data_IF_205467155940
#
_entry.id   IF_205467155940
#
_cell.length_a   1.000
_cell.length_b   1.000
_cell.length_c   1.000
_cell.angle_alpha   90.00
_cell.angle_beta   90.00
_cell.angle_gamma   90.00
#
_symmetry.space_group_name_H-M   'P 1'
#
loop_
_entity.id
_entity.type
_entity.pdbx_description
1 polymer ?
#
# COMPACT_ATOMS: atom_id res chain seq x y z
N UNK A 1 20.91 20.42 -4.22
CA UNK A 1 22.23 20.27 -3.76
C UNK A 1 23.19 21.07 -3.77
N UNK A 2 23.63 22.05 -4.48
CA UNK A 2 24.11 23.21 -4.51
C UNK A 2 24.08 24.17 -3.50
N UNK A 3 22.42 24.20 -3.39
CA UNK A 3 22.37 25.21 -2.43
C UNK A 3 22.09 25.02 -1.17
N UNK A 4 22.44 23.56 -0.89
CA UNK A 4 22.91 22.96 0.52
C UNK A 4 24.02 22.44 0.77
N UNK A 5 24.83 22.30 0.03
CA UNK A 5 26.24 21.99 0.10
C UNK A 5 26.40 20.74 0.25
N UNK A 6 25.46 19.73 -0.54
CA UNK A 6 24.81 18.52 0.14
C UNK A 6 25.96 17.90 -1.05
N UNK A 7 26.91 16.64 -0.16
CA UNK A 7 28.07 15.40 -0.80
C UNK A 7 27.65 14.02 -0.76
N UNK A 8 26.35 14.35 -1.01
CA UNK A 8 25.48 13.14 -0.98
C UNK A 8 26.34 11.77 -2.43
N UNK A 9 26.73 10.68 -1.85
CA UNK A 9 27.57 9.50 -2.89
C UNK A 9 26.00 8.57 -3.27
N UNK A 10 25.36 8.38 -2.39
CA UNK A 10 24.32 7.52 -2.70
C UNK A 10 22.84 7.53 -1.81
N UNK A 11 21.79 7.29 -2.14
CA UNK A 11 20.50 7.52 -1.14
C UNK A 11 20.20 6.40 -0.78
N UNK A 12 19.70 5.35 0.44
CA UNK A 12 18.92 4.84 0.03
C UNK A 12 17.78 4.65 0.96
N UNK A 13 16.61 4.38 0.27
CA UNK A 13 15.51 4.28 1.14
C UNK A 13 14.65 2.74 1.62
N UNK A 14 13.90 3.05 2.74
CA UNK A 14 13.25 1.42 2.56
C UNK A 14 11.57 2.23 4.30
N UNK A 15 10.79 0.71 4.23
CA UNK A 15 10.11 1.39 4.72
C UNK A 15 8.73 1.58 4.37
N UNK A 16 8.58 2.58 2.89
CA UNK A 16 7.02 2.08 2.20
C UNK A 16 7.95 2.23 0.45
N UNK A 17 6.79 1.52 -0.69
CA UNK A 17 7.58 1.66 -1.58
C UNK A 17 7.99 3.18 -2.11
N UNK A 18 9.04 2.84 -2.83
CA UNK A 18 9.61 4.36 -3.70
C UNK A 18 8.81 4.55 -5.45
N UNK A 19 7.97 5.11 -5.24
CA UNK A 19 7.31 5.23 -6.91
C UNK A 19 8.19 5.57 -7.76
N UNK A 20 7.79 4.87 -8.59
CA UNK A 20 8.62 5.62 -10.02
C UNK A 20 9.62 6.82 -9.87
N UNK A 21 7.91 7.85 -10.72
CA UNK A 21 8.59 8.80 -10.59
C UNK A 21 9.44 9.79 -9.16
N UNK A 22 8.81 9.75 -8.21
CA UNK A 22 9.78 9.93 -6.82
C UNK A 22 11.56 9.33 -7.25
N UNK A 23 11.25 8.38 -7.52
CA UNK A 23 13.32 7.61 -7.89
C UNK A 23 13.44 8.65 -9.24
N UNK A 24 12.88 8.92 -10.38
CA UNK A 24 13.32 9.52 -11.30
C UNK A 24 13.71 10.74 -11.05
N UNK A 25 12.63 11.43 -10.21
CA UNK A 25 12.87 12.74 -9.68
C UNK A 25 13.96 13.04 -9.06
N UNK A 26 14.27 12.17 -8.08
CA UNK A 26 15.51 11.99 -7.26
C UNK A 26 16.48 11.71 -8.11
N UNK A 27 16.52 11.20 -8.71
CA UNK A 27 17.97 10.79 -9.69
C UNK A 27 18.21 12.02 -10.63
N UNK A 28 17.14 12.67 -11.48
CA UNK A 28 17.28 13.73 -12.31
C UNK A 28 18.34 15.03 -11.33
N UNK A 29 17.08 15.39 -10.23
CA UNK A 29 17.64 16.45 -9.43
C UNK A 29 18.87 16.30 -8.66
N UNK A 30 18.85 15.53 -8.10
CA UNK A 30 19.96 15.14 -6.93
C UNK A 30 21.51 15.16 -7.43
N UNK A 31 21.31 14.06 -9.23
CA UNK A 31 22.64 13.86 -10.12
C UNK A 31 22.92 12.00 -9.18
N UNK A 32 22.39 11.31 -8.05
CA UNK A 32 22.60 10.42 -7.29
C UNK A 32 21.60 9.50 -7.51
N UNK A 33 22.11 7.75 -7.18
CA UNK A 33 20.87 7.07 -7.50
C UNK A 33 20.16 6.75 -5.95
N UNK A 34 18.97 6.53 -6.05
CA UNK A 34 18.21 6.10 -5.10
C UNK A 34 18.26 5.13 -4.89
N UNK A 35 18.47 3.90 -3.99
CA UNK A 35 18.94 2.25 -3.82
C UNK A 35 17.37 2.02 -2.97
N UNK A 36 16.98 1.02 -3.08
CA UNK A 36 15.29 0.93 -2.06
C UNK A 36 15.65 -0.32 -1.39
N UNK A 37 15.59 -0.56 -0.23
CA UNK A 37 15.34 -1.91 0.53
C UNK A 37 13.60 -2.21 1.05
N UNK A 38 13.23 -3.07 0.64
CA UNK A 38 11.84 -3.82 1.12
C UNK A 38 12.18 -4.83 2.31
N UNK A 39 11.71 -5.38 3.24
CA UNK A 39 12.20 -5.88 4.77
C UNK A 39 11.02 -5.65 5.87
N UNK A 40 10.98 -5.95 6.36
CA UNK A 40 9.69 -6.22 7.93
C UNK A 40 11.19 -5.80 9.10
N UNK A 41 10.41 -6.04 10.43
CA UNK A 41 11.43 -5.87 11.67
C UNK A 41 11.74 -7.02 12.19
N UNK A 42 10.67 -8.11 11.94
CA UNK A 42 11.10 -10.09 11.95
C UNK A 42 11.79 -10.29 11.24
N UNK A 43 12.48 -9.85 10.40
CA UNK A 43 13.33 -10.53 9.04
C UNK A 43 14.37 -9.34 8.29
N UNK A 44 14.56 -7.90 9.38
CA UNK A 44 15.36 -6.87 8.30
C UNK A 44 14.85 -6.70 6.75
N UNK A 45 16.11 -6.43 6.04
CA UNK A 45 15.92 -6.06 4.61
C UNK A 45 16.22 -7.10 4.05
N UNK A 46 15.66 -7.84 3.37
CA UNK A 46 15.57 -9.05 2.45
C UNK A 46 15.62 -8.83 0.73
N UNK A 47 14.75 -7.63 0.04
CA UNK A 47 14.57 -7.29 -1.15
C UNK A 47 15.12 -6.23 -1.32
N UNK A 48 15.42 -5.78 -2.65
CA UNK A 48 16.15 -4.64 -2.86
C UNK A 48 16.85 -3.86 -4.25
N UNK A 49 16.76 -2.51 -4.40
CA UNK A 49 17.36 -2.28 -5.77
C UNK A 49 18.61 -2.07 -5.21
N UNK A 50 19.64 -2.33 -5.89
CA UNK A 50 21.35 -1.92 -5.32
C UNK A 50 21.79 -1.72 -6.77
N UNK A 51 21.83 -0.49 -7.14
CA UNK A 51 22.82 -0.79 -8.04
C UNK A 51 23.94 -1.05 -8.85
N UNK A 52 24.71 -1.28 -7.82
CA UNK A 52 26.39 -1.76 -7.82
C UNK A 52 25.66 -3.11 -8.36
N UNK A 53 24.99 -3.87 -7.98
CA UNK A 53 24.39 -5.09 -8.35
C UNK A 53 23.86 -5.65 -9.56
N UNK A 54 22.52 -4.83 -10.00
CA UNK A 54 21.90 -4.87 -10.57
C UNK A 54 21.44 -3.80 -11.20
N UNK A 55 21.14 -3.23 -12.76
CA UNK A 55 19.99 -2.13 -13.03
C UNK A 55 19.06 -1.76 -12.38
N UNK A 56 18.50 -0.63 -11.82
CA UNK A 56 17.46 -0.61 -10.83
C UNK A 56 16.60 -0.32 -11.93
N UNK A 57 15.02 -0.99 -11.66
CA UNK A 57 14.26 -0.54 -12.43
C UNK A 57 12.88 0.08 -11.31
N UNK A 58 12.89 1.29 -11.82
CA UNK A 58 12.21 2.40 -11.01
C UNK A 58 10.99 1.73 -10.81
N UNK A 59 10.39 1.87 -9.35
CA UNK A 59 9.08 1.45 -8.93
C UNK A 59 8.68 0.15 -8.60
N UNK A 60 10.10 -1.08 -9.00
CA UNK A 60 10.51 -2.36 -8.57
C UNK A 60 10.86 -2.09 -7.45
N UNK A 61 10.68 -2.78 -6.04
CA UNK A 61 11.24 -3.21 -4.84
C UNK A 61 13.07 -3.64 -5.10
N UNK A 62 13.01 -4.12 -6.23
CA UNK A 62 14.57 -4.25 -6.64
C UNK A 62 14.00 -6.44 -6.91
N UNK A 63 15.17 -6.95 -6.36
CA UNK A 63 14.98 -8.40 -6.22
C UNK A 63 15.92 -8.81 -4.70
N UNK A 64 15.94 -9.98 -4.54
CA UNK A 64 16.18 -10.63 -3.53
C UNK A 64 17.62 -10.88 -3.12
N UNK A 65 17.94 -9.96 -1.81
CA UNK A 65 19.60 -10.07 -1.47
C UNK A 65 20.28 -11.18 -1.60
N UNK A 66 21.73 -11.09 -1.60
CA UNK A 66 22.62 -12.59 -1.51
C UNK A 66 22.29 -12.50 0.48
N UNK A 67 22.04 -14.18 0.53
CA UNK A 67 21.81 -14.53 1.82
C UNK A 67 20.50 -14.91 2.14
N UNK A 68 19.87 -13.95 2.01
CA UNK A 68 17.99 -14.20 2.26
C UNK A 68 17.52 -15.41 0.86
N UNK A 69 16.95 -15.76 1.18
CA UNK A 69 15.70 -17.05 0.54
C UNK A 69 13.86 -16.58 0.44
N UNK A 70 13.50 -15.70 -0.82
CA UNK A 70 12.34 -15.28 -0.59
C UNK A 70 11.43 -16.13 -1.94
N UNK A 71 10.61 -16.44 -1.43
CA UNK A 71 9.44 -16.93 -2.64
C UNK A 71 7.88 -15.94 -2.16
N UNK A 72 7.27 -16.30 -3.61
CA UNK A 72 5.64 -15.43 -3.54
C UNK A 72 5.05 -17.27 -3.45
N UNK A 73 4.24 -17.10 -2.96
CA UNK A 73 2.77 -18.36 -2.30
C UNK A 73 1.59 -18.33 -2.73
N UNK A 74 0.95 -18.98 -2.66
CA UNK A 74 -0.83 -18.80 -2.73
C UNK A 74 -0.88 -18.68 -1.32
N UNK A 75 -2.57 -19.14 -1.20
CA UNK A 75 -3.53 -19.21 0.26
C UNK A 75 -2.74 -20.21 0.88
N UNK A 76 -2.56 -21.67 0.09
CA UNK A 76 -2.24 -22.93 0.28
C UNK A 76 -0.56 -22.75 0.38
N UNK A 77 -0.19 -21.77 0.13
CA UNK A 77 1.68 -22.32 0.58
C UNK A 77 2.04 -22.24 -0.46
N UNK A 78 1.48 -22.88 -1.55
CA UNK A 78 2.48 -23.27 -3.14
C UNK A 78 3.15 -22.21 -3.50
N UNK A 79 4.32 -22.31 -4.15
CA UNK A 79 4.94 -21.31 -4.97
C UNK A 79 3.84 -21.14 -6.03
N UNK A 80 3.80 -19.73 -6.54
CA UNK A 80 3.09 -19.22 -7.61
C UNK A 80 3.73 -19.47 -9.05
N UNK A 81 3.39 -19.18 -10.01
CA UNK A 81 4.21 -19.07 -11.27
C UNK A 81 4.56 -17.74 -11.79
N UNK A 82 5.96 -17.17 -12.04
CA UNK A 82 6.34 -15.87 -12.94
C UNK A 82 5.09 -15.49 -13.20
N UNK A 83 4.79 -14.16 -12.62
CA UNK A 83 3.92 -13.16 -13.24
C UNK A 83 2.78 -13.15 -12.26
N UNK A 84 2.56 -14.07 -11.60
CA UNK A 84 1.67 -14.62 -10.58
C UNK A 84 1.88 -13.73 -9.32
N UNK A 85 0.27 -13.20 -9.05
CA UNK A 85 0.60 -12.23 -7.19
C UNK A 85 0.70 -13.66 -6.28
N UNK A 86 1.75 -12.98 -5.27
CA UNK A 86 1.89 -14.28 -4.40
C UNK A 86 2.73 -13.25 -2.98
N UNK A 87 2.09 -14.11 -2.02
CA UNK A 87 2.03 -13.72 -0.74
C UNK A 87 3.89 -13.79 -0.47
N UNK A 88 4.69 -12.92 -0.05
CA UNK A 88 6.21 -12.85 0.19
C UNK A 88 6.64 -13.73 1.42
N UNK A 89 7.25 -14.81 1.27
CA UNK A 89 7.42 -15.79 2.26
C UNK A 89 8.64 -15.56 2.32
N UNK A 90 9.86 -15.76 3.34
CA UNK A 90 10.94 -15.70 3.75
C UNK A 90 11.35 -16.77 4.80
N UNK A 91 12.63 -17.45 4.18
CA UNK A 91 13.36 -18.85 4.95
C UNK A 91 13.23 -18.34 6.36
N UNK A 92 12.34 -19.27 7.33
CA UNK A 92 12.93 -19.25 8.47
C UNK A 92 13.97 -19.46 9.22
N UNK A 93 14.86 -20.21 8.42
CA UNK A 93 16.44 -20.34 8.67
C UNK A 93 17.36 -19.59 8.43
N UNK A 94 16.66 -18.08 8.17
CA UNK A 94 17.17 -16.61 7.40
C UNK A 94 17.96 -16.43 8.97
N UNK A 95 19.29 -15.74 8.92
CA UNK A 95 20.38 -15.33 10.09
C UNK A 95 19.70 -13.88 10.81
N UNK A 96 18.89 -13.27 10.10
CA UNK A 96 17.87 -11.95 10.20
C UNK A 96 16.92 -11.98 10.71
N UNK A 97 16.11 -13.46 11.10
CA UNK A 97 15.07 -13.77 11.53
C UNK A 97 15.37 -13.79 12.38
N UNK A 98 13.61 -12.65 13.35
CA UNK A 98 13.86 -13.03 14.63
C UNK A 98 13.27 -14.58 15.22
N UNK A 99 13.17 -14.46 17.06
CA UNK A 99 12.90 -15.24 17.49
C UNK A 99 11.69 -15.64 18.15
N UNK A 100 10.76 -14.48 17.66
CA UNK A 100 9.59 -14.24 18.53
C UNK A 100 9.45 -13.07 18.71
N UNK A 101 7.87 -12.75 19.18
CA UNK A 101 7.60 -11.74 19.93
C UNK A 101 7.65 -12.17 21.21
N UNK A 102 8.00 -11.01 21.94
CA UNK A 102 8.00 -11.00 23.57
C UNK A 102 7.04 -11.71 24.52
N UNK A 103 6.57 -12.87 25.15
CA UNK A 103 5.90 -13.12 25.95
C UNK A 103 4.65 -13.10 24.72
N UNK A 104 4.36 -13.51 23.43
CA UNK A 104 3.01 -13.65 22.19
C UNK A 104 3.37 -14.43 21.61
N UNK A 105 3.42 -16.13 22.08
CA UNK A 105 3.96 -17.21 21.81
C UNK A 105 2.35 -17.56 20.74
N UNK A 106 1.03 -16.87 20.86
CA UNK A 106 0.14 -16.43 20.00
C UNK A 106 0.09 -16.08 18.34
N UNK A 107 1.11 -14.79 18.31
CA UNK A 107 1.54 -13.93 17.50
C UNK A 107 2.73 -14.52 16.97
N UNK A 108 3.77 -15.33 17.71
CA UNK A 108 4.70 -15.97 16.89
C UNK A 108 4.45 -17.04 16.22
N UNK A 109 3.38 -18.02 16.86
CA UNK A 109 2.62 -19.10 15.55
C UNK A 109 2.26 -18.75 14.66
N UNK A 110 1.36 -17.05 14.13
CA UNK A 110 0.77 -16.59 13.67
C UNK A 110 1.78 -16.06 12.39
N UNK A 111 3.22 -15.99 13.16
CA UNK A 111 4.48 -15.31 11.93
C UNK A 111 4.63 -16.49 10.75
N UNK A 112 4.93 -17.59 11.18
CA UNK A 112 4.98 -18.76 10.02
C UNK A 112 3.84 -18.90 9.46
N UNK A 113 4.13 -19.29 8.03
CA UNK A 113 3.36 -20.22 7.26
C UNK A 113 3.00 -21.90 7.73
N UNK A 114 4.49 -22.25 8.04
CA UNK A 114 5.02 -23.26 8.16
C UNK A 114 6.27 -22.88 8.86
N UNK A 115 7.00 -24.13 9.24
CA UNK A 115 8.16 -24.45 10.10
C UNK A 115 9.50 -23.82 9.45
N UNK A 116 8.99 -24.17 7.73
CA UNK A 116 10.28 -23.46 6.98
C UNK A 116 10.23 -21.76 6.49
N UNK A 117 9.06 -21.69 6.85
CA UNK A 117 8.61 -19.99 6.12
C UNK A 117 8.20 -19.10 6.76
N UNK A 118 8.49 -18.04 6.83
CA UNK A 118 8.13 -16.71 7.75
C UNK A 118 7.18 -15.95 7.07
N UNK A 119 5.69 -15.51 7.06
CA UNK A 119 4.67 -14.32 6.54
C UNK A 119 5.25 -13.42 6.78
N UNK A 120 5.18 -12.32 5.57
CA UNK A 120 5.17 -10.59 5.73
C UNK A 120 4.32 -10.02 5.45
N UNK A 121 2.71 -11.19 5.13
CA UNK A 121 1.43 -10.65 4.74
C UNK A 121 1.92 -9.56 3.50
N UNK A 122 2.46 -9.58 2.98
CA UNK A 122 2.70 -8.62 1.65
C UNK A 122 2.38 -9.19 0.23
N UNK A 123 2.00 -8.98 -0.32
CA UNK A 123 1.93 -9.35 -1.64
C UNK A 123 2.81 -8.70 -3.07
N UNK A 124 3.16 -9.41 -3.66
CA UNK A 124 4.14 -9.34 -4.46
C UNK A 124 3.70 -10.21 -6.15
N UNK A 125 4.85 -9.18 -7.13
CA UNK A 125 4.18 -10.48 -8.54
C UNK A 125 5.80 -10.31 -8.58
N UNK A 126 6.42 -11.23 -9.25
CA UNK A 126 7.78 -11.45 -9.64
C UNK A 126 8.11 -11.55 -11.15
N UNK A 127 8.70 -10.85 -11.79
CA UNK A 127 8.60 -10.46 -13.13
C UNK A 127 9.77 -11.60 -13.96
N UNK A 128 9.82 -12.26 -15.13
CA UNK A 128 10.86 -13.13 -15.52
C UNK A 128 12.53 -12.49 -15.20
N UNK A 129 13.14 -11.39 -15.34
CA UNK A 129 13.97 -11.27 -14.83
C UNK A 129 14.66 -11.37 -13.47
N UNK A 130 13.26 -11.93 -12.63
CA UNK A 130 13.72 -11.76 -10.69
C UNK A 130 13.35 -10.57 -10.27
N UNK A 131 12.75 -9.57 -10.67
CA UNK A 131 12.33 -8.42 -9.63
C UNK A 131 10.98 -8.52 -9.03
N UNK A 132 10.83 -8.04 -8.04
CA UNK A 132 9.61 -8.23 -6.93
C UNK A 132 8.60 -6.67 -7.46
N UNK A 133 7.53 -6.79 -7.68
CA UNK A 133 6.93 -5.90 -7.69
C UNK A 133 5.86 -5.53 -6.53
N UNK A 134 5.50 -4.95 -5.93
CA UNK A 134 5.00 -4.57 -4.96
C UNK A 134 3.37 -4.46 -5.17
N UNK A 135 2.20 -5.24 -4.38
CA UNK A 135 1.03 -5.29 -4.56
C UNK A 135 0.22 -4.71 -3.17
N UNK A 136 0.86 -4.83 -2.55
CA UNK A 136 -0.26 -4.03 -1.15
C UNK A 136 0.15 -5.41 -0.23
N UNK A 137 -0.31 -4.84 1.34
CA UNK A 137 -0.64 -6.10 2.00
C UNK A 137 -2.07 -7.07 1.78
N UNK A 138 -1.90 -8.15 2.03
CA UNK A 138 -2.97 -9.19 2.33
C UNK A 138 -3.95 -8.72 2.88
N UNK A 139 -3.88 -8.18 4.00
CA UNK A 139 -5.07 -7.77 5.03
C UNK A 139 -5.73 -6.45 4.12
N UNK A 140 -4.98 -5.52 3.54
CA UNK A 140 -5.35 -4.75 3.05
C UNK A 140 -6.49 -4.86 1.66
N UNK A 141 -6.44 -5.67 1.01
CA UNK A 141 -6.68 -6.20 -0.13
C UNK A 141 -8.01 -5.85 -0.37
N UNK A 142 -8.46 -5.19 -0.72
CA UNK A 142 -10.13 -4.89 -0.72
C UNK A 142 -10.91 -5.97 -2.04
N UNK A 143 -11.49 -6.79 -1.47
CA UNK A 143 -12.31 -7.91 -2.25
C UNK A 143 -13.30 -7.56 -2.32
N UNK A 144 -13.70 -6.96 -3.85
CA UNK A 144 -14.88 -6.08 -4.31
C UNK A 144 -15.55 -7.25 -5.69
N UNK A 145 -16.81 -7.49 -5.61
CA UNK A 145 -17.13 -8.79 -7.23
C UNK A 145 -16.59 -9.40 -7.33
N UNK A 146 -15.49 -10.56 -6.24
CA UNK A 146 -14.66 -11.16 -6.99
C UNK A 146 -13.50 -10.72 -7.34
N UNK A 147 -12.76 -9.57 -7.41
CA UNK A 147 -11.29 -8.45 -7.68
C UNK A 147 -11.15 -8.42 -6.05
N UNK A 148 -9.96 -9.19 -6.72
CA UNK A 148 -8.54 -8.31 -5.16
C UNK A 148 -7.62 -7.06 -5.68
N UNK A 149 -7.98 -5.82 -5.08
CA UNK A 149 -7.59 -4.55 -5.12
C UNK A 149 -6.66 -4.47 -4.36
N UNK A 150 -5.57 -3.57 -4.98
CA UNK A 150 -4.47 -3.29 -4.19
C UNK A 150 -4.88 -1.88 -4.39
N UNK A 151 -4.85 -1.07 -2.33
CA UNK A 151 -5.04 0.14 -2.45
C UNK A 151 -4.00 1.01 -2.78
N UNK A 152 -2.38 0.74 -2.81
CA UNK A 152 -1.88 1.32 -3.18
C UNK A 152 -1.29 1.98 -4.68
N UNK A 153 -1.90 0.79 -5.62
CA UNK A 153 -1.83 1.09 -6.69
C UNK A 153 -3.12 2.70 -7.22
N UNK A 154 -3.94 2.58 -6.34
CA UNK A 154 -5.38 3.38 -6.78
C UNK A 154 -4.76 4.80 -5.66
N UNK A 155 -3.71 4.32 -4.75
CA UNK A 155 -3.17 5.59 -4.21
C UNK A 155 -2.52 6.69 -4.94
N UNK A 156 -1.34 5.93 -5.89
CA UNK A 156 -0.52 6.07 -6.69
C UNK A 156 -1.10 6.88 -7.53
N UNK A 157 -1.88 5.97 -8.80
CA UNK A 157 -2.76 7.08 -9.73
C UNK A 157 -3.29 8.07 -8.63
N UNK A 158 -4.09 8.29 -7.81
CA UNK A 158 -5.03 9.37 -7.25
C UNK A 158 -3.75 10.77 -6.66
N UNK A 159 -2.55 10.18 -6.23
CA UNK A 159 -1.13 11.41 -6.35
C UNK A 159 -0.35 12.05 -7.37
N UNK A 160 -0.84 11.50 -8.44
CA UNK A 160 -0.43 11.66 -9.97
C UNK A 160 -1.33 12.73 -10.38
N UNK A 161 -2.19 12.73 -9.74
CA UNK A 161 -3.21 13.83 -10.03
C UNK A 161 -3.53 15.38 -9.38
N UNK A 162 -3.15 16.37 -10.79
CA UNK A 162 -2.89 18.02 -9.53
C UNK A 162 -3.68 18.29 -8.56
N UNK A 163 -4.89 18.08 -8.63
CA UNK A 163 -6.10 17.81 -7.73
C UNK A 163 -5.75 17.82 -5.91
N UNK A 164 -4.88 16.92 -6.52
CA UNK A 164 -4.34 15.45 -5.00
C UNK A 164 -3.26 16.01 -4.39
N UNK A 165 -3.55 16.07 -3.20
CA UNK A 165 -2.10 16.10 -1.89
C UNK A 165 -1.89 14.85 -1.17
N UNK A 166 -2.38 14.38 -0.73
CA UNK A 166 -2.62 13.18 0.09
C UNK A 166 -3.94 11.60 -0.44
N UNK A 167 -3.89 10.57 -0.64
CA UNK A 167 -4.72 9.98 -1.11
C UNK A 167 -4.27 8.76 0.11
N UNK A 168 -5.65 8.48 0.81
CA UNK A 168 -6.34 6.57 1.38
C UNK A 168 -6.79 6.05 0.88
N UNK A 169 -6.47 4.76 1.10
CA UNK A 169 -7.79 3.96 0.15
C UNK A 169 -7.98 2.67 0.87
N UNK A 170 -9.09 2.54 1.07
CA UNK A 170 -10.10 1.42 1.65
C UNK A 170 -10.60 0.41 1.67
N UNK A 171 -10.92 -0.43 1.31
CA UNK A 171 -12.44 -1.41 1.37
C UNK A 171 -13.41 -1.27 2.52
N UNK A 172 -14.85 -0.96 1.88
CA UNK A 172 -15.69 -0.15 2.64
C UNK A 172 -16.36 -1.39 2.59
N UNK A 173 -17.63 -2.03 3.42
CA UNK A 173 -18.40 -2.66 3.19
C UNK A 173 -19.71 -2.36 2.41
N UNK A 174 -20.07 -3.33 1.09
CA UNK A 174 -21.14 -3.71 0.46
C UNK A 174 -21.95 -4.38 0.63
N UNK A 175 -23.34 -4.09 0.37
CA UNK A 175 -24.22 -5.34 0.55
C UNK A 175 -24.50 -5.96 -0.98
N UNK A 176 -24.09 -5.45 -2.30
CA UNK A 176 -23.92 -6.46 -3.22
C UNK A 176 -22.48 -7.09 -3.67
N UNK A 177 -21.62 -6.23 -3.14
CA UNK A 177 -20.23 -6.60 -3.45
C UNK A 177 -19.01 -6.84 -2.63
N UNK A 178 -19.40 -7.68 -1.56
CA UNK A 178 -18.86 -7.78 -0.79
C UNK A 178 -17.91 -6.56 0.16
N UNK A 179 -17.23 -5.50 -0.82
CA UNK A 179 -16.74 -4.47 -0.19
C UNK A 179 -16.58 -3.56 -1.72
N UNK A 180 -16.23 -2.49 -1.53
CA UNK A 180 -16.13 -1.15 -2.93
C UNK A 180 -14.91 -0.67 -1.73
N UNK A 181 -14.31 0.19 -3.32
CA UNK A 181 -13.25 0.81 -3.30
C UNK A 181 -13.76 2.59 -2.80
N UNK A 182 -12.99 2.79 -1.29
CA UNK A 182 -13.57 4.45 -0.97
C UNK A 182 -12.21 4.67 -1.26
N UNK A 183 -12.07 5.77 -1.03
CA UNK A 183 -10.81 6.86 -1.50
C UNK A 183 -11.07 8.32 -0.10
N UNK A 184 -10.05 8.31 0.49
CA UNK A 184 -10.16 9.38 1.81
C UNK A 184 -9.13 10.93 0.99
N UNK A 185 -9.14 11.75 0.60
CA UNK A 185 -8.33 12.57 -0.36
C UNK A 185 -8.19 13.94 0.50
N UNK A 186 -7.14 14.02 0.36
CA UNK A 186 -6.84 15.77 0.65
C UNK A 186 -6.37 16.31 -0.36
N UNK A 187 -7.06 17.02 -0.19
CA UNK A 187 -6.67 18.29 -1.44
C UNK A 187 -5.93 19.51 -1.63
N UNK A 188 -5.27 19.56 -2.99
CA UNK A 188 -4.05 21.00 -3.10
C UNK A 188 -5.09 21.86 -2.54
N UNK A 189 -3.96 22.87 -1.36
CA UNK A 189 -4.36 23.93 -0.94
C UNK A 189 -5.04 25.22 -2.13
N UNK A 190 -5.13 24.70 -3.85
CA UNK A 190 -5.36 26.12 -4.34
C UNK A 190 -6.67 25.84 -5.08
N UNK A 191 -7.53 24.79 -4.17
CA UNK A 191 -8.94 24.31 -4.71
C UNK A 191 -9.35 25.28 -3.63
N UNK A 192 -10.95 25.76 -4.41
CA UNK A 192 -11.95 26.24 -3.67
C UNK A 192 -13.28 25.74 -3.93
N UNK A 193 -13.19 25.24 -4.87
CA UNK A 193 -14.66 24.68 -5.32
C UNK A 193 -14.30 23.09 -5.27
N UNK A 194 -14.85 22.47 -4.39
CA UNK A 194 -15.26 21.09 -4.59
C UNK A 194 -16.33 20.40 -5.41
N UNK A 195 -16.59 20.94 -6.15
CA UNK A 195 -17.99 20.58 -7.32
C UNK A 195 -17.17 19.89 -8.64
N UNK A 196 -17.83 18.74 -8.68
CA UNK A 196 -17.31 17.63 -9.95
C UNK A 196 -15.36 17.53 -9.65
N UNK A 197 -15.16 17.34 -8.26
CA UNK A 197 -13.88 16.90 -8.06
C UNK A 197 -13.53 15.35 -7.83
N UNK A 198 -14.78 14.89 -6.77
CA UNK A 198 -14.86 13.29 -7.12
C UNK A 198 -15.16 12.86 -8.47
N UNK A 199 -15.92 13.20 -9.34
CA UNK A 199 -16.18 12.51 -10.45
C UNK A 199 -14.67 12.13 -11.76
N UNK A 200 -14.32 13.51 -11.63
CA UNK A 200 -13.15 13.99 -12.04
C UNK A 200 -11.97 12.96 -11.60
N UNK A 201 -11.40 12.59 -10.05
CA UNK A 201 -11.16 12.12 -9.55
C UNK A 201 -11.34 10.19 -9.81
N UNK A 202 -12.70 10.07 -10.01
CA UNK A 202 -13.10 8.58 -10.40
C UNK A 202 -12.78 8.17 -12.02
N UNK A 203 -12.70 8.92 -12.65
CA UNK A 203 -12.59 9.13 -13.87
C UNK A 203 -11.78 8.74 -14.52
N UNK A 204 -10.11 9.58 -13.39
CA UNK A 204 -8.84 9.90 -13.59
C UNK A 204 -8.60 8.05 -13.11
N UNK A 205 -8.66 7.36 -12.04
CA UNK A 205 -8.41 6.46 -11.67
C UNK A 205 -8.96 5.14 -12.83
N UNK A 206 -10.10 5.50 -13.06
CA UNK A 206 -11.10 4.08 -13.88
C UNK A 206 -9.81 4.08 -15.45
N UNK A 207 -9.61 5.59 -16.14
CA UNK A 207 -8.47 5.35 -17.17
C UNK A 207 -7.23 4.53 -17.24
N UNK A 208 -6.74 5.09 -15.96
CA UNK A 208 -5.44 4.54 -15.60
C UNK A 208 -5.76 3.20 -15.42
N UNK A 209 -6.61 2.31 -14.86
CA UNK A 209 -6.59 0.84 -14.21
C UNK A 209 -7.79 0.17 -14.49
N UNK A 210 -8.85 0.92 -14.88
CA UNK A 210 -10.20 -0.24 -15.45
C UNK A 210 -10.85 0.27 -14.28
N UNK A 211 -12.21 0.00 -14.60
CA UNK A 211 -13.72 0.16 -13.95
C UNK A 211 -13.68 -0.65 -12.87
N UNK A 212 -13.33 -1.78 -12.66
CA UNK A 212 -13.11 -2.54 -11.24
C UNK A 212 -12.84 -1.71 -10.51
N UNK A 213 -11.37 -1.02 -10.74
CA UNK A 213 -10.50 -0.22 -9.33
C UNK A 213 -10.95 1.15 -9.63
N UNK A 214 -11.95 1.87 -9.98
CA UNK A 214 -12.69 2.95 -9.87
C UNK A 214 -13.09 2.98 -8.40
N UNK A 215 -12.90 4.44 -7.66
CA UNK A 215 -13.30 4.13 -6.75
C UNK A 215 -14.88 4.91 -6.58
N UNK A 216 -15.59 4.06 -5.89
CA UNK A 216 -17.04 4.21 -5.32
C UNK A 216 -17.69 5.12 -4.71
N UNK A 217 -16.54 5.64 -3.32
CA UNK A 217 -16.96 6.89 -2.32
C UNK A 217 -15.83 7.61 -2.86
N UNK A 218 -15.80 8.71 -2.62
CA UNK A 218 -14.64 9.66 -2.23
C UNK A 218 -15.16 10.38 -1.23
N UNK A 219 -14.41 10.72 -0.26
CA UNK A 219 -14.35 11.68 0.90
C UNK A 219 -13.30 12.41 0.81
N UNK A 220 -13.34 13.87 1.32
CA UNK A 220 -12.74 14.83 1.24
C UNK A 220 -12.25 14.91 2.89
N UNK A 221 -11.11 14.97 2.95
CA UNK A 221 -10.74 15.21 4.24
C UNK A 221 -9.52 16.39 4.74
N UNK A 222 -9.08 16.78 5.74
CA UNK A 222 -8.21 17.88 5.70
C UNK A 222 -7.07 17.30 6.32
N UNK A 223 -7.15 15.52 6.49
CA UNK A 223 -5.85 15.08 6.73
C UNK A 223 -6.03 13.77 6.87
N UNK A 224 -4.89 12.83 6.76
CA UNK A 224 -5.17 11.42 7.09
C UNK A 224 -4.44 10.97 8.18
N UNK A 225 -5.15 9.81 8.90
CA UNK A 225 -4.40 9.15 9.68
C UNK A 225 -3.17 8.46 9.72
N UNK A 226 -2.19 8.70 10.14
CA UNK A 226 -0.99 8.51 10.00
C UNK A 226 -0.04 7.42 11.28
N UNK A 227 0.60 6.23 10.69
CA UNK A 227 0.62 5.44 12.10
C UNK A 227 2.60 6.51 12.74
N UNK A 228 2.88 5.85 13.51
CA UNK A 228 3.84 6.60 14.45
C UNK A 228 5.04 6.66 13.25
N UNK A 229 4.99 5.51 12.51
CA UNK A 229 6.07 5.82 11.06
C UNK A 229 5.87 7.08 10.02
N UNK A 230 4.85 7.06 10.03
CA UNK A 230 4.08 8.13 9.23
C UNK A 230 3.38 7.61 8.14
N UNK A 231 3.57 6.28 8.16
CA UNK A 231 2.34 5.36 7.17
C UNK A 231 0.73 6.16 7.14
N UNK A 232 -0.13 5.82 6.22
CA UNK A 232 -1.39 5.94 6.27
C UNK A 232 -1.66 4.67 6.66
N UNK A 233 -2.66 4.98 8.09
CA UNK A 233 -3.17 4.20 8.96
C UNK A 233 -4.74 4.01 8.25
N UNK A 234 -4.76 2.58 7.39
CA UNK A 234 -5.87 2.01 6.76
C UNK A 234 -6.77 1.16 7.72
N UNK A 235 -6.63 1.36 9.13
CA UNK A 235 -6.84 0.55 10.43
C UNK A 235 -7.98 1.68 10.53
N UNK A 236 -7.63 3.06 10.67
CA UNK A 236 -8.01 4.13 11.32
C UNK A 236 -8.73 5.01 10.07
N UNK A 237 -8.42 4.32 9.01
CA UNK A 237 -9.50 4.87 7.77
C UNK A 237 -10.99 4.19 8.17
N UNK A 238 -10.68 3.06 8.20
CA UNK A 238 -11.61 1.87 8.50
C UNK A 238 -12.98 2.16 9.60
N UNK A 239 -11.78 2.60 10.58
CA UNK A 239 -12.50 3.16 11.69
C UNK A 239 -13.57 4.47 11.55
N UNK A 240 -12.99 5.39 11.04
CA UNK A 240 -13.74 6.60 10.57
C UNK A 240 -15.40 6.53 9.78
N UNK A 241 -14.35 5.35 8.54
CA UNK A 241 -16.33 5.32 7.71
C UNK A 241 -17.04 4.91 8.61
N UNK A 242 -16.56 3.95 9.46
CA UNK A 242 -17.72 2.89 10.42
C UNK A 242 -18.51 3.84 11.15
N UNK A 243 -17.92 4.64 11.57
CA UNK A 243 -18.26 6.02 12.71
C UNK A 243 -19.36 6.99 12.25
N UNK A 244 -18.68 7.35 10.66
CA UNK A 244 -19.56 8.09 10.05
C UNK A 244 -20.94 7.72 10.03
N UNK A 245 -20.85 6.11 8.97
CA UNK A 245 -21.92 5.57 8.88
C UNK A 245 -22.86 5.13 10.20
N UNK A 246 -22.26 5.02 11.34
CA UNK A 246 -23.04 4.98 12.83
C UNK A 246 -23.82 6.36 12.86
N UNK A 247 -23.30 7.32 12.69
CA UNK A 247 -23.58 8.52 13.03
C UNK A 247 -24.40 9.41 12.53
N UNK A 248 -24.58 8.82 10.88
CA UNK A 248 -25.47 9.08 10.05
C UNK A 248 -26.40 8.35 10.49
N UNK A 249 -26.90 7.04 10.34
CA UNK A 249 -27.81 5.98 10.53
C UNK A 249 -28.79 6.70 11.96
N UNK A 250 -28.11 7.07 12.69
CA UNK A 250 -28.79 7.70 14.07
C UNK A 250 -29.63 9.08 13.67
N UNK A 251 -28.87 9.98 12.96
CA UNK A 251 -30.00 10.93 12.09
C UNK A 251 -31.06 10.75 11.37
N UNK A 252 -31.14 9.82 10.95
CA UNK A 252 -32.43 9.29 10.26
C UNK A 252 -33.55 8.67 11.06
N UNK A 253 -33.00 8.08 12.27
CA UNK A 253 -34.35 7.59 13.30
C UNK A 253 -34.58 8.72 14.16
N UNK A 254 -33.82 10.22 14.25
CA UNK A 254 -34.75 11.12 14.92
C UNK A 254 -35.65 12.19 13.76
N UNK A 255 -35.48 11.87 12.65
CA UNK A 255 -36.16 12.54 11.70
C UNK A 255 -37.84 11.64 11.35
N UNK A 256 -37.58 10.93 12.33
CA UNK A 256 -39.08 10.26 11.81
C UNK A 256 -40.49 10.43 12.93
N UNK A 257 -40.12 10.75 14.26
CA UNK A 257 -41.62 10.83 15.38
C UNK A 257 -41.60 12.38 15.65
N UNK A 258 -42.26 12.77 15.26
CA UNK A 258 -42.95 14.19 15.28
C UNK A 258 -43.77 14.39 13.96
N UNK A 259 -44.98 13.56 13.83
CA UNK A 259 -46.48 13.49 13.15
C UNK A 259 -47.63 12.91 14.23
N UNK A 260 -48.26 13.51 15.27
CA UNK A 260 -49.32 13.41 15.22
C UNK A 260 -49.99 13.52 16.98
N UNK A 261 -50.41 14.15 17.44
CA UNK A 261 -51.48 14.56 18.34
C UNK A 261 -51.72 16.08 18.51
#
# INVERSE_FOLDING_TARGET
RRRFGLKLKTIFTGGESLPGDTHRRLTQNLGIVCNEGYGMTEVNQMIGNCQKLRPIRAGSMGWEFPGHRVRLVDESGVVVEVGEPGEIVVSANDPTACLGYWKRPDLTAELYLNPNWIRTHDLAVQDEDGYFWYQGRNDDLIKSSGFRIGPAEIEDVLLNHPLVNDAGVVGVPDSERGSVVKAFIVLSSKITEQNGVSDQLKAHVKNALGPHKQPRIVEFVDKLPRTRTGKISRSDLRDIDRLGNESGANRNFNSGSNKGI
#
